data_IF_547072380566
#
_entry.id   IF_547072380566
#
_cell.length_a   1.000
_cell.length_b   1.000
_cell.length_c   1.000
_cell.angle_alpha   90.00
_cell.angle_beta   90.00
_cell.angle_gamma   90.00
#
_symmetry.space_group_name_H-M   'P 1'
#
loop_
_entity.id
_entity.type
_entity.pdbx_description
1 polymer ?
#
# COMPACT_ATOMS: atom_id res chain seq x y z
N UNK A 1 -44.29 -22.23 31.61
CA UNK A 1 -42.98 -21.18 31.49
C UNK A 1 -41.21 -21.72 31.02
N UNK A 2 -41.12 -21.55 29.66
CA UNK A 2 -40.23 -21.79 29.37
C UNK A 2 -39.11 -20.95 29.66
N UNK A 3 -37.73 -20.95 30.45
CA UNK A 3 -36.91 -20.68 31.25
C UNK A 3 -36.28 -19.77 29.31
N UNK A 4 -36.13 -18.63 29.01
CA UNK A 4 -35.64 -18.29 27.60
C UNK A 4 -34.64 -17.39 28.13
N UNK A 5 -33.39 -17.77 28.98
CA UNK A 5 -32.30 -17.84 29.28
C UNK A 5 -31.37 -18.20 28.49
N UNK A 6 -31.28 -17.39 27.03
CA UNK A 6 -30.03 -17.39 26.34
C UNK A 6 -28.41 -17.32 27.19
N UNK A 7 -27.83 -18.43 27.33
CA UNK A 7 -26.40 -17.78 27.88
C UNK A 7 -26.39 -16.94 27.18
N UNK A 8 -26.31 -15.28 28.09
CA UNK A 8 -24.97 -14.25 27.85
C UNK A 8 -24.09 -14.62 27.84
N UNK A 9 -23.61 -15.33 27.03
CA UNK A 9 -21.68 -15.35 27.01
C UNK A 9 -21.24 -13.52 26.55
N UNK A 10 -20.47 -13.41 27.26
CA UNK A 10 -19.82 -11.95 27.33
C UNK A 10 -18.55 -12.00 26.52
N UNK A 11 -18.37 -11.05 25.41
CA UNK A 11 -17.55 -10.54 24.87
C UNK A 11 -16.17 -11.31 25.20
N UNK A 12 -15.62 -11.00 26.90
CA UNK A 12 -14.56 -11.67 27.45
C UNK A 12 -14.41 -12.85 27.71
N UNK A 13 -16.03 -13.59 27.62
CA UNK A 13 -15.83 -15.32 27.81
C UNK A 13 -15.86 -15.66 26.58
N UNK A 14 -15.86 -14.92 25.33
CA UNK A 14 -15.56 -15.66 24.34
C UNK A 14 -14.10 -15.51 23.81
N UNK A 15 -13.61 -14.55 23.93
CA UNK A 15 -12.17 -13.91 24.32
C UNK A 15 -11.50 -15.16 24.69
N UNK A 16 -11.58 -15.62 26.24
CA UNK A 16 -11.02 -16.40 26.66
C UNK A 16 -11.26 -17.94 25.88
N UNK A 17 -12.59 -18.28 25.57
CA UNK A 17 -12.42 -19.33 25.21
C UNK A 17 -11.73 -19.31 23.09
N UNK A 18 -11.57 -18.04 22.53
CA UNK A 18 -10.84 -18.03 21.66
C UNK A 18 -9.55 -18.06 21.81
N UNK A 19 -8.40 -18.06 22.96
CA UNK A 19 -7.20 -18.22 23.45
C UNK A 19 -6.77 -17.28 23.93
N UNK A 20 -8.04 -16.28 24.61
CA UNK A 20 -7.45 -15.14 26.16
C UNK A 20 -6.81 -13.73 25.12
N UNK A 21 -5.79 -13.23 25.95
CA UNK A 21 -5.24 -12.15 25.42
C UNK A 21 -4.47 -12.55 24.22
N UNK A 22 -3.64 -13.84 24.16
CA UNK A 22 -2.81 -14.27 23.31
C UNK A 22 -3.41 -14.48 21.75
N UNK A 23 -4.68 -14.52 21.77
CA UNK A 23 -5.51 -14.06 20.67
C UNK A 23 -5.57 -12.86 19.70
N UNK A 24 -5.55 -11.94 20.93
CA UNK A 24 -5.55 -10.09 20.78
C UNK A 24 -4.05 -10.01 20.19
N UNK A 25 -3.06 -10.56 20.64
CA UNK A 25 -1.63 -10.66 20.21
C UNK A 25 -1.17 -10.70 19.02
N UNK A 26 -2.12 -11.76 18.51
CA UNK A 26 -2.03 -12.61 17.25
C UNK A 26 -2.22 -11.86 16.20
N UNK A 27 -3.53 -11.42 16.77
CA UNK A 27 -4.22 -10.68 15.47
C UNK A 27 -3.66 -9.40 15.45
N UNK A 28 -3.36 -8.36 16.47
CA UNK A 28 -2.55 -7.47 15.90
C UNK A 28 -1.17 -7.96 15.10
N UNK A 29 -0.04 -8.71 15.85
CA UNK A 29 0.83 -9.39 14.95
C UNK A 29 0.28 -9.22 13.36
N UNK A 30 -0.68 -10.34 13.53
CA UNK A 30 -1.26 -10.91 11.70
C UNK A 30 -1.38 -9.19 10.91
N UNK A 31 -2.11 -8.66 11.42
CA UNK A 31 -2.34 -7.02 10.91
C UNK A 31 -1.13 -6.09 10.94
N UNK A 32 -0.18 -5.85 11.90
CA UNK A 32 0.97 -5.53 11.35
C UNK A 32 1.42 -6.01 9.77
N UNK A 33 2.04 -7.19 10.14
CA UNK A 33 2.44 -8.34 9.14
C UNK A 33 1.71 -7.74 7.70
N UNK A 34 0.07 -8.38 7.70
CA UNK A 34 -0.29 -7.50 6.50
C UNK A 34 -0.42 -6.15 6.30
N UNK A 35 -0.31 -5.21 7.53
CA UNK A 35 0.05 -3.39 7.12
C UNK A 35 2.02 -3.51 6.03
N UNK A 36 2.84 -3.88 6.79
CA UNK A 36 3.76 -4.22 6.02
C UNK A 36 3.84 -4.77 4.31
N UNK A 37 3.42 -5.89 4.27
CA UNK A 37 2.97 -6.21 2.85
C UNK A 37 2.61 -5.37 2.03
N UNK A 38 1.15 -4.60 2.62
CA UNK A 38 0.36 -3.69 1.67
C UNK A 38 1.49 -2.95 1.23
N UNK A 39 2.24 -2.23 2.11
CA UNK A 39 2.97 -0.73 2.05
C UNK A 39 3.86 -1.84 0.94
N UNK A 40 4.98 -2.59 0.93
CA UNK A 40 5.85 -2.93 0.12
C UNK A 40 5.10 -3.64 -1.00
N UNK A 41 4.12 -3.57 -1.45
CA UNK A 41 3.24 -3.94 -2.29
C UNK A 41 3.17 -2.50 -3.28
N UNK A 42 2.93 -1.64 -2.63
CA UNK A 42 1.31 -0.50 -3.15
C UNK A 42 2.69 0.35 -3.51
N UNK A 43 3.82 0.64 -2.73
CA UNK A 43 4.74 1.98 -2.51
C UNK A 43 5.50 1.55 -4.34
N UNK A 44 6.45 0.22 -4.44
CA UNK A 44 7.12 -0.17 -5.22
C UNK A 44 5.92 0.55 -6.68
N UNK A 45 4.55 0.37 -6.70
CA UNK A 45 3.78 0.24 -8.10
C UNK A 45 3.48 1.73 -8.03
N UNK A 46 3.32 2.66 -6.84
CA UNK A 46 3.43 3.95 -7.26
C UNK A 46 4.16 4.94 -7.64
N UNK A 47 5.41 4.38 -7.18
CA UNK A 47 6.66 5.09 -7.69
C UNK A 47 7.21 4.81 -9.34
N UNK A 48 6.86 3.49 -9.51
CA UNK A 48 7.63 3.25 -10.62
C UNK A 48 6.39 3.59 -12.04
N UNK A 49 5.16 3.96 -11.52
CA UNK A 49 4.06 4.97 -12.81
C UNK A 49 5.14 6.54 -12.76
N UNK A 50 5.00 7.00 -11.54
CA UNK A 50 5.70 8.21 -12.33
C UNK A 50 6.87 8.57 -12.29
N UNK A 51 8.19 7.85 -11.90
CA UNK A 51 9.45 7.60 -12.28
C UNK A 51 9.27 7.22 -13.91
N UNK A 52 8.70 6.57 -14.54
CA UNK A 52 8.23 6.43 -15.99
C UNK A 52 8.22 7.53 -16.72
N UNK A 53 6.82 8.25 -15.88
CA UNK A 53 6.45 9.10 -16.83
C UNK A 53 7.37 10.19 -16.59
N UNK A 54 8.08 10.43 -15.60
CA UNK A 54 9.05 11.74 -15.37
C UNK A 54 10.21 11.34 -16.82
N UNK A 55 11.05 10.08 -16.70
CA UNK A 55 11.76 9.96 -17.69
C UNK A 55 11.29 10.11 -19.11
N UNK A 56 10.14 9.63 -19.07
CA UNK A 56 9.44 10.06 -20.70
C UNK A 56 9.42 11.68 -21.18
N UNK A 57 9.05 12.54 -20.16
CA UNK A 57 9.28 13.69 -20.40
C UNK A 57 10.72 14.53 -20.55
N UNK A 58 11.69 13.82 -20.00
CA UNK A 58 12.98 14.35 -19.92
C UNK A 58 13.44 13.97 -21.21
N UNK A 59 13.21 12.35 -21.77
CA UNK A 59 13.83 12.56 -23.05
C UNK A 59 13.35 12.95 -23.91
N UNK A 60 11.74 13.82 -24.01
CA UNK A 60 11.59 14.38 -24.66
C UNK A 60 11.67 15.82 -25.16
N UNK A 61 12.01 16.76 -24.05
CA UNK A 61 12.76 17.37 -23.81
C UNK A 61 14.22 17.64 -23.90
N UNK A 62 15.01 16.97 -23.80
CA UNK A 62 16.30 16.57 -24.41
C UNK A 62 16.15 16.60 -25.81
N UNK A 63 15.18 15.61 -26.63
CA UNK A 63 15.28 15.54 -28.21
C UNK A 63 14.81 16.80 -28.61
N UNK A 64 14.07 17.73 -28.01
CA UNK A 64 13.67 18.79 -28.76
C UNK A 64 14.63 19.97 -28.47
N UNK A 65 15.40 19.62 -27.08
CA UNK A 65 16.87 21.06 -27.19
C UNK A 65 17.47 20.82 -28.36
N UNK A 66 17.78 19.24 -28.43
CA UNK A 66 19.20 18.63 -29.42
C UNK A 66 18.55 19.62 -30.96
N UNK A 67 17.11 19.16 -31.35
CA UNK A 67 16.65 19.88 -32.49
C UNK A 67 16.24 21.46 -32.73
N UNK A 68 16.38 22.34 -32.06
CA UNK A 68 16.41 23.54 -31.75
C UNK A 68 18.12 23.66 -31.74
N UNK A 69 18.90 23.23 -31.01
CA UNK A 69 20.42 23.78 -30.96
C UNK A 69 20.97 23.34 -32.88
N UNK A 70 20.62 22.19 -33.22
CA UNK A 70 20.86 21.81 -34.53
C UNK A 70 20.11 22.62 -35.35
N UNK A 71 18.88 23.10 -35.24
CA UNK A 71 18.06 23.99 -36.04
C UNK A 71 18.76 26.01 -36.47
N UNK A 72 19.46 25.91 -35.18
CA UNK A 72 20.36 27.52 -34.96
C UNK A 72 21.33 27.61 -35.77
N UNK A 73 22.35 26.53 -35.62
CA UNK A 73 23.40 26.11 -36.62
C UNK A 73 23.43 26.22 -38.27
N UNK A 74 22.19 25.89 -38.37
CA UNK A 74 22.05 25.96 -39.72
C UNK A 74 21.20 27.27 -40.68
N UNK A 75 21.85 28.28 -39.84
CA UNK A 75 20.72 29.58 -39.80
C UNK A 75 21.97 30.12 -39.89
N UNK A 76 22.82 30.74 -38.95
CA UNK A 76 24.23 30.62 -38.96
C UNK A 76 25.27 30.38 -40.30
#
# INVERSE_FOLDING_TARGET
MADNTSPDVTFWETIDHLGGIWAIIGVVVALTVFYVALIEFMIPRGRISQAERAKSQRTKLMRAARENVKSQRLVD
#
